data_IF_610600733749
#
_entry.id   IF_610600733749
#
_cell.length_a   1.000
_cell.length_b   1.000
_cell.length_c   1.000
_cell.angle_alpha   90.00
_cell.angle_beta   90.00
_cell.angle_gamma   90.00
#
_symmetry.space_group_name_H-M   'P 1'
#
loop_
_entity.id
_entity.type
_entity.pdbx_description
1 polymer ?
#
# COMPACT_ATOMS: atom_id res chain seq x y z
N UNK A 1 -21.13 -69.33 -1.52
CA UNK A 1 -20.63 -68.30 -0.42
C UNK A 1 -19.62 -67.77 -1.21
N UNK A 2 -20.03 -66.55 -1.73
CA UNK A 2 -18.88 -66.09 -2.12
C UNK A 2 -17.69 -65.33 -1.08
N UNK A 3 -16.11 -65.65 -1.38
CA UNK A 3 -15.40 -65.22 -0.20
C UNK A 3 -15.08 -63.59 -0.64
N UNK A 4 -14.85 -63.12 0.30
CA UNK A 4 -14.33 -61.42 0.21
C UNK A 4 -12.50 -61.47 0.24
N UNK A 5 -12.62 -60.22 -0.99
CA UNK A 5 -11.72 -59.29 -1.43
C UNK A 5 -10.50 -59.22 -0.43
N UNK A 6 -9.06 -59.94 0.31
CA UNK A 6 -8.45 -59.15 0.91
C UNK A 6 -7.62 -57.78 0.80
N UNK A 7 -7.61 -57.12 2.11
CA UNK A 7 -7.60 -55.72 2.28
C UNK A 7 -6.04 -55.59 1.70
N UNK A 8 -5.68 -54.51 1.04
CA UNK A 8 -3.86 -54.53 1.00
C UNK A 8 -3.64 -53.63 1.78
N UNK A 9 -2.44 -54.46 2.14
CA UNK A 9 -1.47 -54.05 3.16
C UNK A 9 -0.52 -52.89 3.12
N UNK A 10 -0.95 -51.71 2.89
CA UNK A 10 0.22 -50.82 2.81
C UNK A 10 1.27 -50.43 3.95
N UNK A 11 2.43 -50.74 3.86
CA UNK A 11 3.77 -50.94 4.39
C UNK A 11 4.24 -49.62 3.47
N UNK A 12 3.73 -48.72 4.07
CA UNK A 12 4.30 -47.35 3.81
C UNK A 12 5.75 -46.87 3.99
N UNK A 13 6.73 -47.08 3.74
CA UNK A 13 8.12 -46.43 4.23
C UNK A 13 8.59 -45.22 3.93
N UNK A 14 7.60 -44.03 4.47
CA UNK A 14 7.81 -42.80 4.73
C UNK A 14 8.99 -42.60 5.55
N UNK A 15 9.90 -42.54 4.23
CA UNK A 15 11.37 -41.85 5.18
C UNK A 15 11.04 -40.44 5.20
N UNK A 16 11.25 -40.05 6.49
CA UNK A 16 11.17 -38.71 6.93
C UNK A 16 12.65 -37.67 6.97
N UNK A 17 12.81 -36.89 6.74
CA UNK A 17 13.81 -36.34 6.57
C UNK A 17 14.99 -36.28 7.97
N UNK A 18 14.28 -36.20 9.02
CA UNK A 18 14.34 -35.99 10.36
C UNK A 18 14.83 -37.20 11.23
N UNK A 19 14.24 -38.09 10.40
CA UNK A 19 14.62 -39.78 11.23
C UNK A 19 15.74 -39.97 12.19
N UNK A 20 17.10 -39.68 11.72
CA UNK A 20 17.87 -39.57 12.51
C UNK A 20 18.04 -38.58 13.28
N UNK A 21 17.57 -37.37 13.60
CA UNK A 21 17.91 -36.27 14.15
C UNK A 21 18.32 -36.47 15.44
N UNK A 22 18.95 -36.15 16.18
CA UNK A 22 19.27 -36.44 17.93
C UNK A 22 18.97 -34.68 18.30
N UNK A 23 18.64 -33.89 17.25
CA UNK A 23 18.77 -32.80 18.01
C UNK A 23 17.28 -32.90 18.79
N UNK A 24 16.88 -32.06 20.02
CA UNK A 24 15.24 -31.74 20.60
C UNK A 24 14.90 -31.21 19.37
N UNK A 25 13.54 -32.11 19.17
CA UNK A 25 12.64 -31.21 18.37
C UNK A 25 11.89 -30.63 19.53
N UNK A 26 11.59 -29.57 19.94
CA UNK A 26 10.51 -28.86 20.31
C UNK A 26 9.16 -29.01 19.57
N UNK A 27 8.25 -29.46 20.16
CA UNK A 27 7.38 -29.18 19.44
C UNK A 27 6.23 -28.06 20.64
N UNK A 28 6.38 -27.10 20.05
CA UNK A 28 5.79 -25.75 20.50
C UNK A 28 4.43 -26.51 20.14
N UNK A 29 3.66 -26.93 21.36
CA UNK A 29 2.20 -26.82 21.43
C UNK A 29 1.58 -25.43 21.06
N UNK A 30 1.23 -25.05 19.67
CA UNK A 30 0.16 -24.45 19.59
C UNK A 30 -1.09 -23.80 20.45
N UNK A 31 -0.58 -23.32 21.38
CA UNK A 31 -1.65 -22.63 21.97
C UNK A 31 -2.43 -21.40 21.09
N UNK A 32 -2.96 -21.84 20.97
CA UNK A 32 -3.87 -20.87 19.49
C UNK A 32 -3.08 -19.54 19.14
N UNK A 33 -2.45 -19.75 17.91
CA UNK A 33 -1.68 -18.53 17.46
C UNK A 33 -2.81 -17.61 17.40
N UNK A 34 -2.64 -16.52 18.60
CA UNK A 34 -3.21 -14.92 19.03
C UNK A 34 -3.42 -14.59 17.78
N UNK A 35 -4.25 -14.39 17.03
CA UNK A 35 -4.12 -13.58 15.92
C UNK A 35 -4.31 -11.46 16.30
N UNK A 36 -5.04 -11.81 17.21
CA UNK A 36 -4.74 -10.28 17.38
C UNK A 36 -3.41 -9.57 18.00
N UNK A 37 -2.55 -10.35 18.93
CA UNK A 37 -1.05 -10.57 19.25
C UNK A 37 -0.18 -10.34 17.96
N UNK A 38 -0.62 -11.27 17.35
CA UNK A 38 0.16 -11.16 16.22
C UNK A 38 -0.12 -10.12 15.31
N UNK A 39 -1.50 -9.75 15.38
CA UNK A 39 -1.30 -8.94 14.55
C UNK A 39 -1.05 -6.97 14.57
N UNK A 40 -0.84 -6.86 16.09
CA UNK A 40 -0.26 -6.02 17.00
C UNK A 40 1.16 -6.21 16.83
N UNK A 41 1.87 -7.68 16.64
CA UNK A 41 3.13 -7.40 16.54
C UNK A 41 3.19 -7.37 15.07
N UNK A 42 2.60 -6.99 13.97
CA UNK A 42 2.95 -7.34 12.36
C UNK A 42 2.31 -5.19 12.32
N UNK A 43 1.63 -5.06 13.05
CA UNK A 43 1.35 -3.58 13.13
C UNK A 43 2.93 -2.76 13.39
N UNK A 44 3.64 -3.04 14.73
CA UNK A 44 4.88 -2.89 15.37
C UNK A 44 5.86 -2.89 14.70
N UNK A 45 5.81 -4.46 13.53
CA UNK A 45 7.07 -4.30 13.02
C UNK A 45 6.46 -3.46 11.21
N UNK A 46 5.65 -3.20 11.40
CA UNK A 46 5.08 -2.29 9.92
C UNK A 46 5.83 -0.38 10.81
N UNK A 47 5.68 0.22 11.81
CA UNK A 47 5.83 0.76 12.22
C UNK A 47 7.21 0.93 12.70
N UNK A 48 8.29 0.41 12.92
CA UNK A 48 9.62 0.67 13.15
C UNK A 48 11.23 0.94 12.43
N UNK A 49 10.28 1.36 10.92
CA UNK A 49 11.19 2.20 10.30
C UNK A 49 10.92 3.58 10.20
N UNK A 50 10.48 3.99 11.13
CA UNK A 50 10.79 5.40 11.42
C UNK A 50 11.65 6.18 12.68
N UNK A 51 12.75 6.52 12.53
CA UNK A 51 13.87 6.97 13.01
C UNK A 51 13.27 8.24 13.96
N UNK A 52 13.61 7.97 15.24
CA UNK A 52 12.61 9.07 16.05
C UNK A 52 13.11 10.50 15.65
N UNK A 53 12.02 11.23 14.91
CA UNK A 53 11.66 12.68 15.29
C UNK A 53 12.14 12.84 16.34
N UNK A 54 13.13 13.94 16.91
CA UNK A 54 12.78 14.18 18.56
C UNK A 54 12.18 15.01 18.43
N UNK A 55 11.31 14.68 18.98
CA UNK A 55 9.70 16.22 19.81
C UNK A 55 10.73 17.09 20.13
N UNK A 56 10.45 18.57 19.50
CA UNK A 56 10.69 20.07 20.16
C UNK A 56 9.73 19.98 21.21
N UNK A 57 10.13 20.24 22.56
CA UNK A 57 8.85 20.78 23.29
C UNK A 57 7.95 21.52 22.78
N UNK A 58 6.97 21.73 22.72
CA UNK A 58 5.75 22.41 22.40
C UNK A 58 5.54 23.90 23.49
N UNK A 59 6.23 24.98 22.99
CA UNK A 59 6.47 25.92 23.49
C UNK A 59 4.94 26.76 23.55
N UNK A 60 4.00 26.44 24.15
CA UNK A 60 2.77 27.74 24.55
C UNK A 60 2.52 29.07 23.73
N UNK A 61 2.23 28.96 22.50
CA UNK A 61 1.85 30.00 21.99
C UNK A 61 0.93 30.62 22.20
N UNK A 62 0.15 31.71 22.45
CA UNK A 62 -0.46 32.01 22.45
C UNK A 62 -1.43 32.47 21.51
N UNK A 63 -2.07 31.73 20.15
CA UNK A 63 -2.04 32.25 19.20
C UNK A 63 -3.00 34.12 19.40
N UNK A 64 -2.44 34.99 18.49
CA UNK A 64 -2.71 36.28 18.86
C UNK A 64 -4.14 36.02 18.59
N UNK A 65 -5.43 36.88 18.52
CA UNK A 65 -6.82 36.73 18.08
C UNK A 65 -6.76 37.07 16.34
N UNK A 66 -6.99 36.00 15.65
CA UNK A 66 -7.57 36.44 13.78
C UNK A 66 -8.13 37.85 13.79
N UNK A 67 -7.55 38.65 13.10
CA UNK A 67 -7.69 40.18 12.73
C UNK A 67 -9.19 39.79 11.40
N UNK A 68 -9.35 38.59 11.40
CA UNK A 68 -10.09 37.68 10.27
C UNK A 68 -11.25 37.64 11.12
N UNK A 69 -12.10 37.72 11.99
CA UNK A 69 -12.71 37.30 12.44
C UNK A 69 -13.69 38.74 13.47
N UNK A 70 -13.42 39.50 13.27
CA UNK A 70 -14.71 40.81 13.00
C UNK A 70 -15.69 41.08 11.65
N UNK A 71 -17.03 40.65 12.24
CA UNK A 71 -18.03 41.00 11.74
C UNK A 71 -18.66 41.16 10.31
N UNK A 72 -17.81 40.95 9.41
CA UNK A 72 -18.10 40.43 8.17
C UNK A 72 -17.21 39.39 7.56
N UNK A 73 -18.02 38.32 7.83
CA UNK A 73 -17.35 36.64 7.44
C UNK A 73 -17.72 36.77 6.02
N UNK A 74 -16.66 37.32 5.12
CA UNK A 74 -16.33 36.52 3.81
C UNK A 74 -16.08 35.20 3.30
N UNK A 75 -17.16 34.58 3.57
CA UNK A 75 -17.14 33.17 3.25
C UNK A 75 -15.94 32.56 2.54
N UNK A 76 -15.19 32.18 3.14
CA UNK A 76 -13.84 31.33 2.53
C UNK A 76 -14.62 30.35 1.58
N UNK A 77 -15.23 30.91 0.12
CA UNK A 77 -15.20 29.75 -0.95
C UNK A 77 -13.86 29.27 -1.41
N UNK A 78 -13.92 28.21 -1.08
CA UNK A 78 -13.21 27.00 -1.47
C UNK A 78 -13.96 26.94 -2.73
N UNK A 79 -13.62 27.82 -4.30
CA UNK A 79 -13.54 27.85 -5.10
C UNK A 79 -13.28 26.22 -5.44
N UNK A 80 -14.58 25.16 -5.90
CA UNK A 80 -14.23 23.84 -6.63
C UNK A 80 -13.02 24.56 -7.86
N UNK A 81 -12.41 23.00 -7.45
CA UNK A 81 -11.17 22.95 -8.04
C UNK A 81 -11.36 23.28 -10.03
N UNK A 82 -11.91 23.94 -10.83
CA UNK A 82 -12.36 24.39 -11.64
C UNK A 82 -11.64 25.54 -12.28
N UNK A 83 -10.78 25.96 -11.22
CA UNK A 83 -9.55 26.72 -12.13
C UNK A 83 -8.42 26.37 -12.85
N UNK A 84 -7.75 26.88 -13.94
CA UNK A 84 -6.54 26.65 -14.79
C UNK A 84 -5.14 25.67 -13.91
N UNK A 85 -5.96 24.94 -13.05
CA UNK A 85 -4.63 23.97 -12.46
C UNK A 85 -4.08 23.46 -13.47
N UNK A 86 -2.65 23.77 -14.13
CA UNK A 86 -1.42 22.78 -14.32
C UNK A 86 -1.60 21.43 -14.04
N UNK A 87 -2.35 21.33 -13.36
CA UNK A 87 -2.40 19.63 -12.89
C UNK A 87 -2.96 18.45 -14.08
N UNK A 88 -2.39 17.63 -13.67
CA UNK A 88 -3.35 16.29 -14.79
C UNK A 88 -4.23 15.51 -14.32
N UNK A 89 -4.38 15.73 -13.02
CA UNK A 89 -5.58 14.89 -12.90
C UNK A 89 -6.73 15.83 -11.59
N UNK A 90 -8.13 16.38 -11.90
CA UNK A 90 -8.92 16.58 -10.78
C UNK A 90 -9.07 16.03 -9.61
N UNK A 91 -8.87 14.37 -9.71
CA UNK A 91 -9.22 13.40 -8.21
C UNK A 91 -8.85 12.19 -8.63
N UNK A 92 -8.08 11.56 -7.54
CA UNK A 92 -7.83 10.38 -7.78
C UNK A 92 -8.48 9.36 -6.87
N UNK A 93 -8.95 8.12 -7.65
CA UNK A 93 -9.46 7.09 -6.47
C UNK A 93 -8.58 5.99 -6.30
N UNK A 94 -8.21 5.31 -5.09
CA UNK A 94 -8.28 3.26 -5.50
C UNK A 94 -9.57 2.97 -4.79
N UNK A 95 -10.07 2.57 -6.18
CA UNK A 95 -11.43 1.85 -5.25
C UNK A 95 -11.38 0.67 -4.64
N UNK A 96 -10.32 -0.25 -5.00
CA UNK A 96 -10.35 -1.37 -4.43
C UNK A 96 -8.86 -2.59 -4.70
N UNK A 97 -8.85 -3.60 -4.25
CA UNK A 97 -7.85 -4.28 -4.84
C UNK A 97 -8.08 -5.88 -4.98
N UNK A 98 -7.60 -6.30 -5.99
CA UNK A 98 -7.75 -7.76 -6.20
C UNK A 98 -6.28 -8.57 -6.77
N UNK A 99 -6.44 -9.78 -6.08
CA UNK A 99 -5.66 -10.90 -6.10
C UNK A 99 -5.30 -11.42 -7.66
N UNK A 100 -4.24 -11.74 -8.35
CA UNK A 100 -4.37 -11.47 -9.53
C UNK A 100 -3.25 -13.35 -8.95
N UNK A 101 -3.29 -14.28 -9.90
CA UNK A 101 -2.59 -15.71 -9.74
C UNK A 101 -3.44 -16.55 -9.14
N UNK A 102 -2.60 -18.08 -9.77
CA UNK A 102 -3.00 -19.05 -9.02
C UNK A 102 -2.62 -19.75 -7.88
N UNK A 103 -3.45 -19.79 -6.97
CA UNK A 103 -3.15 -20.12 -5.81
C UNK A 103 -2.22 -21.89 -5.70
N UNK A 104 -2.66 -22.74 -6.31
CA UNK A 104 -2.65 -24.25 -6.68
C UNK A 104 -1.59 -24.38 -7.07
N UNK A 105 -0.63 -23.45 -7.89
CA UNK A 105 0.43 -24.29 -8.39
C UNK A 105 1.98 -23.96 -7.26
N UNK A 106 2.31 -24.27 -6.85
CA UNK A 106 3.23 -24.32 -5.58
C UNK A 106 4.48 -23.35 -5.80
N UNK A 107 4.63 -22.33 -7.04
CA UNK A 107 5.38 -21.41 -6.92
C UNK A 107 5.14 -19.80 -7.22
N UNK A 108 4.95 -19.20 -5.96
CA UNK A 108 4.84 -17.92 -5.80
C UNK A 108 4.06 -17.16 -7.40
N UNK A 109 2.72 -17.63 -7.73
CA UNK A 109 2.37 -16.53 -8.84
C UNK A 109 0.80 -15.56 -8.42
N UNK A 110 0.99 -15.70 -7.25
CA UNK A 110 -0.08 -14.39 -7.26
C UNK A 110 0.31 -13.16 -6.28
N UNK A 111 0.09 -12.47 -6.62
CA UNK A 111 0.20 -10.86 -6.70
C UNK A 111 -1.26 -10.05 -6.89
N UNK A 112 -1.26 -8.79 -6.13
CA UNK A 112 -2.10 -8.00 -5.71
C UNK A 112 -2.09 -6.50 -6.83
N UNK A 113 -3.24 -6.18 -7.05
CA UNK A 113 -3.35 -5.29 -8.03
C UNK A 113 -3.90 -4.40 -7.77
N UNK A 114 -3.83 -3.35 -7.64
CA UNK A 114 -4.78 -1.80 -6.73
C UNK A 114 -5.88 -1.21 -8.40
N UNK A 115 -7.19 -0.80 -8.23
CA UNK A 115 -7.67 -0.29 -9.25
C UNK A 115 -7.53 1.24 -8.99
N UNK A 116 -6.89 1.79 -9.54
CA UNK A 116 -6.40 3.44 -9.47
C UNK A 116 -7.12 3.77 -10.33
N UNK A 117 -8.40 4.80 -10.36
CA UNK A 117 -9.37 5.39 -10.45
C UNK A 117 -9.03 7.00 -10.60
N UNK A 118 -8.55 7.91 -11.83
CA UNK A 118 -8.03 9.08 -12.22
C UNK A 118 -9.10 9.68 -12.93
N UNK A 119 -9.20 10.58 -12.84
CA UNK A 119 -9.83 11.78 -13.31
C UNK A 119 -9.73 12.74 -14.04
N UNK A 120 -9.42 13.14 -15.16
CA UNK A 120 -8.82 13.77 -15.74
C UNK A 120 -9.19 15.27 -16.01
N UNK A 121 -8.71 16.49 -15.88
CA UNK A 121 -9.44 18.00 -16.33
C UNK A 121 -9.75 17.79 -17.15
N UNK A 122 -10.14 17.01 -18.22
CA UNK A 122 -11.45 16.78 -19.09
C UNK A 122 -12.39 16.51 -18.99
N UNK A 123 -12.70 15.85 -17.94
CA UNK A 123 -13.47 14.94 -17.43
C UNK A 123 -13.14 13.63 -17.99
N UNK A 124 -12.13 12.75 -18.16
CA UNK A 124 -11.74 11.60 -18.76
C UNK A 124 -12.29 10.86 -17.30
N UNK A 125 -12.53 9.71 -17.13
CA UNK A 125 -12.42 8.82 -16.22
C UNK A 125 -11.14 7.72 -16.27
N UNK A 126 -9.82 7.43 -16.11
CA UNK A 126 -9.33 6.67 -16.74
C UNK A 126 -9.14 5.53 -15.30
N UNK A 127 -9.37 4.23 -15.69
CA UNK A 127 -8.91 3.03 -14.69
C UNK A 127 -7.51 2.91 -14.97
N UNK A 128 -6.81 2.87 -14.04
CA UNK A 128 -5.05 1.98 -14.18
C UNK A 128 -4.99 0.75 -13.12
N UNK A 129 -4.87 -0.49 -13.30
CA UNK A 129 -4.78 -1.41 -12.72
C UNK A 129 -3.75 -1.42 -12.49
N UNK A 130 -2.83 -1.53 -11.15
CA UNK A 130 -1.50 -1.45 -10.84
C UNK A 130 -1.08 -2.14 -9.47
N UNK A 131 0.44 -2.54 -9.65
CA UNK A 131 0.76 -3.58 -8.71
C UNK A 131 1.64 -2.60 -8.26
N UNK A 132 1.58 -2.77 -6.58
CA UNK A 132 2.73 -1.94 -5.85
C UNK A 132 3.84 -1.52 -6.40
N UNK A 133 4.67 -2.38 -6.72
CA UNK A 133 5.75 -2.30 -7.69
C UNK A 133 5.67 -1.57 -8.66
N UNK A 134 4.82 -0.98 -9.14
CA UNK A 134 4.55 0.04 -10.46
C UNK A 134 4.35 1.62 -10.05
N UNK A 135 4.33 1.52 -8.55
CA UNK A 135 4.53 3.15 -7.79
C UNK A 135 5.68 3.06 -7.68
N UNK A 136 6.46 1.76 -6.99
CA UNK A 136 7.63 2.35 -7.18
C UNK A 136 8.48 2.85 -8.25
N UNK A 137 8.00 2.06 -9.11
CA UNK A 137 8.37 2.15 -10.34
C UNK A 137 8.34 4.16 -10.78
N UNK A 138 6.92 4.27 -10.65
CA UNK A 138 6.84 5.70 -10.90
C UNK A 138 7.50 6.64 -10.18
N UNK A 139 7.72 6.60 -8.91
CA UNK A 139 8.52 7.76 -7.83
C UNK A 139 9.84 6.90 -8.31
N UNK A 140 10.19 6.32 -8.56
CA UNK A 140 11.60 6.09 -8.99
C UNK A 140 11.65 6.67 -10.16
N UNK A 141 11.13 6.91 -11.07
CA UNK A 141 11.07 7.66 -12.21
C UNK A 141 10.84 9.23 -12.40
N UNK A 142 10.34 9.59 -11.24
CA UNK A 142 9.58 11.01 -10.74
C UNK A 142 10.99 11.68 -10.58
N UNK A 143 11.80 10.99 -9.53
CA UNK A 143 12.95 11.83 -9.02
C UNK A 143 14.35 11.62 -9.71
N UNK A 144 13.98 10.76 -10.91
CA UNK A 144 15.14 11.00 -12.07
C UNK A 144 14.32 12.02 -13.19
N UNK A 145 13.59 11.87 -13.60
CA UNK A 145 13.10 13.64 -14.34
C UNK A 145 12.67 14.51 -14.33
N UNK A 146 12.18 14.92 -12.18
CA UNK A 146 12.63 16.25 -11.58
C UNK A 146 13.61 16.66 -11.98
N UNK A 147 13.67 17.96 -11.57
CA UNK A 147 14.29 18.71 -11.32
C UNK A 147 14.60 18.67 -10.08
N UNK A 148 16.18 18.98 -9.59
CA UNK A 148 15.85 19.03 -8.12
C UNK A 148 15.30 19.17 -7.21
N UNK A 149 15.03 21.13 -7.37
CA UNK A 149 14.07 21.63 -6.60
C UNK A 149 12.74 21.13 -6.52
N UNK A 150 12.10 20.22 -7.07
CA UNK A 150 10.92 19.67 -7.93
C UNK A 150 10.94 18.39 -7.00
N UNK A 151 11.81 17.77 -6.68
CA UNK A 151 11.82 16.44 -5.88
C UNK A 151 11.57 16.05 -4.56
N UNK A 152 11.45 17.66 -3.63
CA UNK A 152 10.92 17.76 -2.51
C UNK A 152 9.49 17.89 -2.32
N UNK A 153 8.70 17.57 -3.50
CA UNK A 153 7.49 17.59 -3.49
C UNK A 153 6.90 15.99 -3.67
N UNK A 154 7.44 15.33 -3.93
CA UNK A 154 7.14 13.97 -3.95
C UNK A 154 7.65 13.30 -2.81
N UNK A 155 5.88 12.91 -2.33
CA UNK A 155 6.26 12.12 -0.45
C UNK A 155 6.86 11.34 -0.96
N UNK A 156 7.27 10.85 0.06
CA UNK A 156 8.04 8.96 0.54
C UNK A 156 6.84 8.34 0.10
N UNK A 157 7.43 7.16 -0.22
CA UNK A 157 6.13 6.10 -0.94
C UNK A 157 5.82 5.41 0.45
N UNK A 158 5.04 4.45 0.81
CA UNK A 158 4.57 3.68 1.70
C UNK A 158 5.33 2.83 1.95
N UNK A 159 6.00 1.84 3.03
CA UNK A 159 6.81 0.88 3.02
C UNK A 159 6.19 -0.05 2.59
N UNK A 160 7.65 -1.17 2.05
CA UNK A 160 6.70 -2.29 1.81
C UNK A 160 7.27 -3.11 2.92
N UNK A 161 5.82 -4.04 3.15
CA UNK A 161 5.86 -4.82 4.07
C UNK A 161 5.82 -6.33 3.25
N UNK A 162 6.94 -6.94 3.49
CA UNK A 162 7.20 -8.30 2.61
C UNK A 162 5.66 -9.64 3.08
N UNK A 163 5.63 -9.35 4.57
CA UNK A 163 5.11 -10.41 5.29
C UNK A 163 3.79 -10.37 5.70
N UNK A 164 3.20 -9.26 5.53
CA UNK A 164 1.66 -8.91 5.56
C UNK A 164 1.15 -9.02 4.00
N UNK A 165 1.63 -9.14 2.80
CA UNK A 165 1.53 -9.57 1.54
C UNK A 165 0.05 -9.68 0.61
N UNK A 166 -1.03 -10.54 1.61
CA UNK A 166 -2.24 -10.80 1.20
C UNK A 166 -3.37 -10.93 2.63
N UNK A 167 -2.84 -9.79 3.62
CA UNK A 167 -3.79 -9.45 4.63
C UNK A 167 -4.24 -8.81 4.03
N UNK A 168 -6.15 -8.55 4.43
CA UNK A 168 -7.22 -7.67 3.98
C UNK A 168 -6.78 -6.66 4.41
N UNK A 169 -6.62 -6.44 5.84
CA UNK A 169 -6.56 -5.10 6.60
C UNK A 169 -5.36 -4.64 5.98
N UNK A 170 -4.02 -5.09 5.84
CA UNK A 170 -2.91 -4.55 5.61
C UNK A 170 -3.06 -3.98 3.95
N UNK A 171 -3.68 -4.65 3.15
CA UNK A 171 -3.78 -4.17 1.64
C UNK A 171 -4.63 -2.85 1.56
N UNK A 172 -6.16 -3.03 2.68
CA UNK A 172 -6.34 -2.13 2.91
C UNK A 172 -5.75 -0.55 3.40
N UNK A 173 -5.40 -0.63 4.22
CA UNK A 173 -4.54 0.43 5.00
C UNK A 173 -3.37 0.98 4.08
N UNK A 174 -2.71 0.06 3.25
CA UNK A 174 -1.73 0.11 2.07
C UNK A 174 -2.53 0.84 0.91
N UNK A 175 -3.45 0.78 0.87
CA UNK A 175 -4.28 1.14 -0.24
C UNK A 175 -4.67 2.75 -0.29
N UNK A 176 -5.07 2.69 1.11
CA UNK A 176 -5.51 4.49 1.52
C UNK A 176 -4.21 5.31 1.45
N UNK A 177 -2.63 4.57 1.90
CA UNK A 177 -1.65 5.27 1.81
C UNK A 177 -1.08 5.08 0.68
N UNK A 178 -1.81 4.62 -0.17
CA UNK A 178 -1.02 4.89 -1.96
C UNK A 178 -2.28 5.94 -2.83
N UNK A 179 -3.46 5.75 -2.65
CA UNK A 179 -4.11 6.89 -3.13
C UNK A 179 -4.16 8.35 -2.41
N UNK A 180 -3.16 8.80 -0.67
CA UNK A 180 -3.31 9.56 -0.62
C UNK A 180 -1.54 9.96 -1.12
N UNK A 181 -1.02 9.49 -1.44
CA UNK A 181 0.36 9.38 -2.35
C UNK A 181 0.25 9.69 -3.43
N UNK A 182 -0.73 8.71 -4.22
CA UNK A 182 -0.82 9.15 -5.82
C UNK A 182 -1.46 10.58 -5.86
N UNK A 183 -2.61 10.64 -5.10
CA UNK A 183 -3.52 12.19 -5.12
C UNK A 183 -2.48 13.53 -5.08
N UNK A 184 -1.15 12.85 -4.01
CA UNK A 184 -0.32 14.34 -4.14
C UNK A 184 0.83 14.50 -4.89
N UNK A 185 0.82 13.40 -5.35
CA UNK A 185 1.88 13.18 -6.94
C UNK A 185 0.92 13.99 -7.94
N UNK A 186 -0.49 13.41 -8.52
CA UNK A 186 -0.99 13.67 -9.28
C UNK A 186 -1.99 14.84 -9.21
N UNK A 187 -2.45 15.48 -8.38
CA UNK A 187 -3.04 16.83 -7.85
C UNK A 187 -2.06 18.12 -7.88
N UNK A 188 -0.67 17.55 -8.14
CA UNK A 188 -0.02 18.78 -8.04
C UNK A 188 0.17 19.37 -9.53
N UNK A 189 0.65 20.70 -9.67
CA UNK A 189 0.50 20.91 -11.25
C UNK A 189 1.59 20.44 -11.61
N UNK A 190 3.37 21.02 -11.36
CA UNK A 190 4.29 20.33 -11.60
C UNK A 190 4.28 19.03 -11.87
N UNK A 191 4.25 18.60 -10.66
CA UNK A 191 4.70 16.57 -11.01
C UNK A 191 3.75 16.30 -11.34
N UNK A 192 2.28 16.26 -11.52
CA UNK A 192 1.21 15.73 -12.19
C UNK A 192 1.61 15.86 -13.62
N UNK A 193 1.99 16.95 -14.26
CA UNK A 193 2.19 17.42 -15.26
C UNK A 193 3.71 16.63 -16.00
N UNK A 194 4.05 15.90 -15.38
CA UNK A 194 5.21 15.32 -15.78
C UNK A 194 4.78 13.99 -16.96
N UNK A 195 6.00 14.06 -17.96
CA UNK A 195 5.92 12.79 -18.62
C UNK A 195 5.82 11.45 -18.31
N UNK A 196 6.87 11.28 -16.96
CA UNK A 196 6.56 10.08 -16.09
C UNK A 196 4.77 9.70 -15.66
N UNK A 197 4.45 10.32 -15.18
CA UNK A 197 2.95 10.18 -14.59
C UNK A 197 1.83 9.69 -15.94
N UNK A 198 2.27 10.95 -16.86
CA UNK A 198 1.30 10.43 -18.13
C UNK A 198 1.66 8.71 -18.76
N UNK A 199 2.95 8.52 -18.99
CA UNK A 199 3.55 7.26 -19.18
C UNK A 199 2.80 6.24 -18.43
N UNK A 200 3.38 6.61 -17.29
CA UNK A 200 2.90 5.05 -16.50
C UNK A 200 1.69 5.22 -15.94
N UNK A 201 0.08 6.33 -16.26
CA UNK A 201 -1.32 5.94 -16.34
C UNK A 201 -1.66 5.46 -17.13
N UNK A 202 -1.02 5.70 -18.61
CA UNK A 202 -0.99 5.14 -20.02
C UNK A 202 -1.34 3.79 -20.30
N UNK A 203 0.48 2.88 -19.79
CA UNK A 203 0.56 1.72 -19.73
C UNK A 203 0.17 0.99 -18.45
#
# INVERSE_FOLDING_TARGET
MPKTPGTPNFQNTYSHPFANSNKRLEIIRNHGIDIEEEARLYDEMCFEERMPSRARPSVEYERPASIFSASESTSIWLGDNVGESLAFARDVQISGWTNVGDKDKLGGGAYVVYDCVVKTKQGTTIHAHKRYNAFVQLHAGLKRSLPRHQQRYVPPLPPKAPFARYRPAFLDQRRRQLEYWLSAVLLHPDVGASKAVRQWIMN
#
